data_IF_945990006703
#
_entry.id   IF_945990006703
#
_cell.length_a   1.000
_cell.length_b   1.000
_cell.length_c   1.000
_cell.angle_alpha   90.00
_cell.angle_beta   90.00
_cell.angle_gamma   90.00
#
_symmetry.space_group_name_H-M   'P 1'
#
loop_
_entity.id
_entity.type
_entity.pdbx_description
1 polymer ?
#
# COMPACT_ATOMS: atom_id res chain seq x y z
N UNK A 1 -19.59 -9.76 21.31
CA UNK A 1 -18.78 -8.77 21.95
C UNK A 1 -17.18 -8.11 21.34
N UNK A 2 -17.04 -8.97 20.13
CA UNK A 2 -15.91 -9.44 19.57
C UNK A 2 -15.56 -7.81 18.75
N UNK A 3 -16.90 -7.40 17.69
CA UNK A 3 -17.20 -6.37 16.62
C UNK A 3 -16.51 -5.12 17.34
N UNK A 4 -16.58 -4.41 18.65
CA UNK A 4 -16.57 -3.34 19.09
C UNK A 4 -14.98 -2.85 19.15
N UNK A 5 -14.08 -4.16 19.44
CA UNK A 5 -12.67 -3.82 19.63
C UNK A 5 -12.06 -4.09 18.18
N UNK A 6 -12.30 -5.28 16.84
CA UNK A 6 -11.70 -4.61 15.97
C UNK A 6 -11.68 -3.54 15.52
N UNK A 7 -13.04 -2.76 15.67
CA UNK A 7 -13.55 -1.54 14.63
C UNK A 7 -12.07 0.01 15.52
N UNK A 8 -12.19 -0.71 16.63
CA UNK A 8 -11.40 0.48 17.11
C UNK A 8 -9.74 0.29 17.16
N UNK A 9 -9.73 -0.95 16.82
CA UNK A 9 -8.33 -1.15 16.18
C UNK A 9 -8.04 -0.63 15.06
N UNK A 10 -9.01 -0.77 13.96
CA UNK A 10 -8.67 -0.40 12.46
C UNK A 10 -8.78 1.29 12.59
N UNK A 11 -9.47 1.84 13.50
CA UNK A 11 -9.69 3.32 13.38
C UNK A 11 -8.29 3.77 13.67
N UNK A 12 -7.38 3.09 14.73
CA UNK A 12 -6.24 3.52 15.49
C UNK A 12 -5.23 3.41 13.79
N UNK A 13 -5.59 2.00 13.41
CA UNK A 13 -4.31 1.88 11.82
C UNK A 13 -4.76 2.89 11.27
N UNK A 14 -5.83 3.36 10.52
CA UNK A 14 -6.16 4.47 9.75
C UNK A 14 -5.75 5.74 9.93
N UNK A 15 -5.68 6.33 11.87
CA UNK A 15 -4.82 7.44 12.18
C UNK A 15 -3.37 7.57 11.93
N UNK A 16 -2.87 5.94 11.93
CA UNK A 16 -1.41 5.88 11.99
C UNK A 16 -0.66 6.45 10.67
N UNK A 17 -1.75 4.78 9.47
CA UNK A 17 -1.76 5.35 8.00
C UNK A 17 -1.44 7.36 7.65
N UNK A 18 -2.63 7.86 8.24
CA UNK A 18 -3.04 9.68 7.62
C UNK A 18 -1.93 10.12 8.70
N UNK A 19 -1.24 9.55 9.12
CA UNK A 19 0.23 10.53 9.90
C UNK A 19 1.36 10.09 9.15
N UNK A 20 1.35 8.71 9.38
CA UNK A 20 2.80 8.14 8.47
C UNK A 20 2.39 7.23 7.38
N UNK A 21 2.65 6.97 5.96
CA UNK A 21 2.45 6.15 5.11
C UNK A 21 3.29 4.57 5.61
N UNK A 22 4.35 4.62 6.35
CA UNK A 22 4.68 3.70 7.22
C UNK A 22 4.17 2.51 7.76
N UNK A 23 2.82 3.34 8.11
CA UNK A 23 2.17 2.11 8.85
C UNK A 23 1.30 1.50 7.87
N UNK A 24 1.11 1.83 6.45
CA UNK A 24 0.24 1.35 5.85
C UNK A 24 0.22 -0.68 5.93
N UNK A 25 1.57 -1.28 6.51
CA UNK A 25 1.15 -2.55 6.75
C UNK A 25 0.16 -3.10 8.13
N UNK A 26 0.30 -2.26 9.08
CA UNK A 26 -0.61 -2.30 10.05
C UNK A 26 -1.97 -2.37 9.37
N UNK A 27 -2.35 -1.08 8.87
CA UNK A 27 -3.65 -1.00 8.53
C UNK A 27 -4.17 -2.18 7.67
N UNK A 28 -3.59 -2.71 6.45
CA UNK A 28 -3.79 -3.81 5.75
C UNK A 28 -4.20 -5.55 6.44
N UNK A 29 -3.19 -5.14 7.61
CA UNK A 29 -3.30 -6.49 8.66
C UNK A 29 -4.62 -6.21 9.08
N UNK A 30 -4.68 -5.07 9.96
CA UNK A 30 -6.40 -4.85 10.56
C UNK A 30 -7.28 -4.76 10.05
N UNK A 31 -7.41 -4.02 8.85
CA UNK A 31 -8.44 -4.21 7.38
C UNK A 31 -9.27 -5.71 7.50
N UNK A 32 -7.69 -7.10 7.39
CA UNK A 32 -8.30 -7.97 6.82
C UNK A 32 -9.05 -9.11 7.96
N UNK A 33 -8.69 -8.40 9.39
CA UNK A 33 -8.95 -8.77 10.57
C UNK A 33 -10.89 -8.96 10.40
N UNK A 34 -11.32 -8.11 10.26
CA UNK A 34 -12.51 -7.67 10.27
C UNK A 34 -13.68 -7.33 9.68
N UNK A 35 -15.00 -6.91 9.79
CA UNK A 35 -15.63 -6.89 8.59
C UNK A 35 -15.99 -4.91 8.31
N UNK A 36 -16.07 -4.79 7.12
CA UNK A 36 -16.36 -3.39 6.67
C UNK A 36 -17.47 -3.49 6.01
N UNK A 37 -17.71 -2.29 6.32
CA UNK A 37 -19.11 -1.24 6.01
C UNK A 37 -18.75 -0.19 4.69
N UNK A 38 -20.27 -0.92 3.93
CA UNK A 38 -20.10 -0.14 2.73
C UNK A 38 -21.24 0.38 2.34
N UNK A 39 -22.41 1.23 1.13
CA UNK A 39 -23.14 1.80 1.08
C UNK A 39 -24.19 0.80 -0.50
N UNK A 40 -24.99 0.65 -0.15
CA UNK A 40 -25.48 -0.31 -1.47
C UNK A 40 -26.70 1.16 -1.81
N UNK A 41 -27.20 1.22 -2.99
CA UNK A 41 -28.39 2.31 -3.51
C UNK A 41 -29.35 1.72 -3.07
N UNK A 42 -30.66 2.37 -2.26
CA UNK A 42 -31.60 1.81 -2.44
C UNK A 42 -33.20 2.23 -3.33
N UNK A 43 -33.46 0.83 -3.76
CA UNK A 43 -34.66 1.34 -4.84
C UNK A 43 -35.39 1.86 -3.73
N UNK A 44 -36.42 3.20 -4.17
CA UNK A 44 -37.45 3.39 -3.48
C UNK A 44 -38.90 1.75 -3.45
N UNK A 45 -39.42 1.83 -2.04
CA UNK A 45 -40.35 0.87 -1.81
C UNK A 45 -39.58 -0.21 -1.49
N UNK A 46 -38.47 -0.60 -1.22
CA UNK A 46 -37.92 -2.11 -0.80
C UNK A 46 -37.79 -1.95 0.53
N UNK A 47 -38.41 -3.08 1.07
CA UNK A 47 -38.38 -2.90 2.71
C UNK A 47 -36.60 -3.43 2.48
N UNK A 48 -36.71 -3.55 4.12
CA UNK A 48 -35.05 -4.35 4.71
C UNK A 48 -34.78 -5.53 4.51
N UNK A 49 -35.03 -6.03 3.48
CA UNK A 49 -34.80 -7.30 2.87
C UNK A 49 -33.25 -8.04 3.22
N UNK A 50 -32.79 -9.13 3.68
CA UNK A 50 -31.77 -9.31 4.11
C UNK A 50 -31.02 -9.85 2.15
N UNK A 51 -30.25 -9.09 2.03
CA UNK A 51 -29.93 -9.67 0.35
C UNK A 51 -28.89 -10.48 0.60
N UNK A 52 -29.32 -11.78 0.16
CA UNK A 52 -28.35 -13.13 0.37
C UNK A 52 -27.40 -12.80 -1.35
N UNK A 53 -26.26 -12.39 -1.21
CA UNK A 53 -24.88 -12.64 -1.87
C UNK A 53 -24.87 -13.81 -2.69
N UNK A 54 -25.47 -14.01 -3.59
CA UNK A 54 -25.06 -15.50 -4.66
C UNK A 54 -23.89 -15.49 -5.00
N UNK A 55 -23.08 -16.67 -4.97
CA UNK A 55 -22.00 -16.93 -5.59
C UNK A 55 -21.83 -16.13 -6.97
N UNK A 56 -21.03 -15.15 -7.28
CA UNK A 56 -20.71 -14.60 -8.83
C UNK A 56 -21.85 -13.47 -9.50
N UNK A 57 -22.94 -13.21 -8.04
CA UNK A 57 -24.06 -11.97 -8.02
C UNK A 57 -22.83 -10.42 -8.01
N UNK A 58 -23.19 -9.35 -8.94
CA UNK A 58 -22.47 -8.31 -8.85
C UNK A 58 -22.67 -7.19 -7.65
N UNK A 59 -22.07 -7.29 -6.78
CA UNK A 59 -22.71 -6.29 -5.28
C UNK A 59 -22.72 -4.79 -5.74
N UNK A 60 -24.17 -4.75 -5.62
CA UNK A 60 -24.55 -3.07 -6.16
C UNK A 60 -23.82 -1.94 -5.03
N UNK A 61 -22.92 -1.56 -5.57
CA UNK A 61 -22.20 -0.38 -4.78
C UNK A 61 -22.47 0.59 -4.88
N UNK A 62 -22.29 1.55 -4.03
CA UNK A 62 -22.26 3.00 -4.42
C UNK A 62 -21.26 3.64 -4.85
N UNK A 63 -21.01 4.56 -6.13
CA UNK A 63 -20.00 4.80 -6.35
C UNK A 63 -19.98 5.93 -6.29
N UNK A 64 -18.95 6.47 -5.72
CA UNK A 64 -18.20 8.36 -5.61
C UNK A 64 -17.56 8.32 -6.63
N UNK A 65 -17.28 9.85 -6.60
CA UNK A 65 -16.20 10.87 -7.50
C UNK A 65 -15.66 11.67 -6.85
N UNK A 66 -14.06 12.30 -6.97
CA UNK A 66 -13.41 13.28 -6.61
C UNK A 66 -12.50 13.49 -7.34
N UNK A 67 -11.62 14.16 -7.33
CA UNK A 67 -10.19 15.28 -8.13
C UNK A 67 -9.87 13.94 -8.32
N UNK A 68 -9.44 12.72 -7.92
CA UNK A 68 -8.59 11.43 -8.80
C UNK A 68 -9.84 10.26 -9.14
N UNK A 69 -11.13 10.94 -9.46
CA UNK A 69 -11.93 9.55 -10.56
C UNK A 69 -13.03 9.59 -9.14
N UNK A 70 -13.70 8.34 -9.65
CA UNK A 70 -14.52 7.10 -9.15
C UNK A 70 -13.64 6.31 -8.46
N UNK A 71 -14.35 5.91 -7.15
CA UNK A 71 -14.23 5.27 -5.88
C UNK A 71 -15.85 4.97 -5.83
N UNK A 72 -15.39 3.60 -4.28
CA UNK A 72 -16.43 3.11 -3.79
C UNK A 72 -16.15 3.38 -2.13
N UNK A 73 -16.86 3.91 -1.19
CA UNK A 73 -16.93 4.10 -0.14
C UNK A 73 -16.74 2.95 0.57
N UNK A 74 -16.01 2.97 1.88
CA UNK A 74 -15.56 1.70 2.69
C UNK A 74 -15.58 2.27 3.94
N UNK A 75 -15.99 1.68 5.09
CA UNK A 75 -15.72 2.43 6.38
C UNK A 75 -15.86 1.31 7.44
N UNK A 76 -14.95 1.39 8.37
CA UNK A 76 -14.48 0.79 9.29
C UNK A 76 -15.33 0.31 10.51
N UNK A 77 -17.06 0.80 10.56
CA UNK A 77 -17.55 0.70 11.00
C UNK A 77 -19.12 1.70 11.01
N UNK A 78 -19.91 1.00 11.49
CA UNK A 78 -21.64 1.59 11.15
C UNK A 78 -21.87 3.19 11.87
N UNK A 79 -20.78 2.70 12.81
CA UNK A 79 -20.76 4.61 13.41
C UNK A 79 -20.02 5.55 12.30
N UNK A 80 -18.82 4.92 11.86
CA UNK A 80 -18.03 5.96 10.67
C UNK A 80 -19.26 6.28 9.22
N UNK A 81 -19.84 5.37 8.92
CA UNK A 81 -21.03 5.22 8.13
C UNK A 81 -21.85 6.51 8.32
N UNK A 82 -22.09 6.61 9.12
CA UNK A 82 -23.44 7.14 9.92
C UNK A 82 -22.53 8.95 10.09
N UNK A 83 -21.24 9.18 10.51
CA UNK A 83 -20.48 9.90 10.64
C UNK A 83 -20.59 11.02 9.06
N UNK A 84 -19.92 9.71 8.09
CA UNK A 84 -20.02 10.16 6.61
C UNK A 84 -21.03 10.96 5.76
N UNK A 85 -22.14 9.62 6.44
CA UNK A 85 -23.74 9.63 6.12
C UNK A 85 -24.21 12.04 6.05
N UNK A 86 -23.50 12.13 7.38
CA UNK A 86 -23.99 13.23 8.23
C UNK A 86 -23.38 14.31 7.74
N UNK A 87 -22.19 14.35 7.29
CA UNK A 87 -21.25 15.17 6.74
C UNK A 87 -21.39 15.35 5.08
N UNK A 88 -22.56 14.24 4.65
CA UNK A 88 -22.07 13.91 2.55
C UNK A 88 -24.20 14.08 2.55
N UNK A 89 -24.87 14.76 2.99
CA UNK A 89 -25.84 14.00 2.86
C UNK A 89 -26.19 14.43 0.83
N UNK A 90 -26.49 14.04 0.04
CA UNK A 90 -27.04 13.93 -0.98
C UNK A 90 -28.81 14.28 -0.95
N UNK A 91 -28.90 14.74 -1.01
CA UNK A 91 -30.51 15.13 -1.26
C UNK A 91 -30.91 14.25 -2.11
N UNK A 92 -32.00 13.64 -1.38
CA UNK A 92 -33.43 12.80 -2.43
C UNK A 92 -32.28 11.51 -2.91
N UNK A 93 -31.46 10.94 -2.43
CA UNK A 93 -30.54 9.39 -2.21
C UNK A 93 -31.13 8.67 -1.34
N UNK A 94 -31.67 7.36 -1.08
CA UNK A 94 -31.65 6.75 -0.34
C UNK A 94 -31.03 5.40 -0.68
N UNK A 95 -29.75 5.35 0.88
CA UNK A 95 -28.92 4.19 0.50
C UNK A 95 -29.37 2.81 1.96
N UNK A 96 -29.21 1.52 1.41
CA UNK A 96 -28.84 0.85 2.44
C UNK A 96 -27.65 0.59 2.90
N UNK A 97 -27.01 0.57 4.31
CA UNK A 97 -26.15 -0.04 4.82
C UNK A 97 -25.32 -1.69 4.83
N UNK A 98 -24.33 -1.62 4.63
CA UNK A 98 -24.18 -3.17 4.43
C UNK A 98 -22.61 -3.46 5.10
N UNK A 99 -22.51 -4.75 5.37
CA UNK A 99 -21.00 -5.10 6.04
C UNK A 99 -20.92 -6.34 6.11
N UNK A 100 -19.72 -7.11 5.64
CA UNK A 100 -18.99 -8.11 5.20
C UNK A 100 -17.82 -7.78 5.42
N UNK A 101 -17.21 -9.41 5.77
CA UNK A 101 -15.71 -9.34 6.27
C UNK A 101 -14.87 -8.88 4.91
N UNK A 102 -13.82 -8.44 4.90
CA UNK A 102 -13.11 -7.14 4.01
C UNK A 102 -12.31 -7.53 3.45
N UNK A 103 -12.21 -9.20 3.64
CA UNK A 103 -11.37 -10.16 2.14
C UNK A 103 -11.83 -10.80 1.25
N UNK A 104 -13.44 -10.45 1.53
CA UNK A 104 -14.35 -10.66 0.38
C UNK A 104 -14.98 -9.94 -0.26
N UNK A 105 -14.95 -8.18 0.43
CA UNK A 105 -15.78 -7.61 -0.24
C UNK A 105 -14.59 -6.86 -1.05
N UNK A 106 -13.18 -6.98 -0.86
CA UNK A 106 -12.19 -6.73 -1.70
C UNK A 106 -11.72 -7.39 -2.73
N UNK A 107 -12.14 -9.18 -2.67
CA UNK A 107 -12.01 -9.79 -3.09
C UNK A 107 -13.18 -9.63 -4.66
N UNK A 108 -14.11 -8.81 -4.17
CA UNK A 108 -15.42 -8.65 -5.23
C UNK A 108 -15.04 -7.07 -5.88
N UNK A 109 -14.23 -6.04 -5.18
CA UNK A 109 -14.25 -4.47 -5.28
C UNK A 109 -12.89 -4.59 -6.62
N UNK A 110 -12.03 -5.69 -6.05
CA UNK A 110 -10.58 -5.67 -6.92
C UNK A 110 -10.90 -6.23 -8.82
N UNK A 111 -11.94 -7.24 -8.37
CA UNK A 111 -12.70 -7.44 -10.14
C UNK A 111 -13.10 -5.99 -11.46
N UNK A 112 -13.28 -4.83 -10.12
CA UNK A 112 -13.49 -4.06 -10.91
C UNK A 112 -11.91 -3.04 -11.04
N UNK A 113 -11.88 -1.51 -11.67
CA UNK A 113 -10.76 -0.60 -12.12
C UNK A 113 -11.14 0.36 -11.13
N UNK A 114 -12.00 0.13 -9.83
CA UNK A 114 -12.47 1.48 -8.84
C UNK A 114 -11.57 1.04 -7.84
N UNK A 115 -10.50 2.21 -7.28
CA UNK A 115 -9.97 2.79 -6.17
C UNK A 115 -11.41 2.54 -5.08
N UNK A 116 -11.32 2.16 -4.11
CA UNK A 116 -11.56 1.75 -2.30
C UNK A 116 -11.37 3.39 -2.00
N UNK A 117 -12.19 3.84 -0.85
CA UNK A 117 -11.40 4.83 0.16
C UNK A 117 -12.27 4.50 1.44
N UNK A 118 -11.50 4.57 2.02
CA UNK A 118 -12.05 3.80 3.73
C UNK A 118 -12.22 4.65 4.64
N UNK A 119 -13.27 5.14 5.08
CA UNK A 119 -13.64 6.44 6.17
C UNK A 119 -13.45 7.70 5.24
N UNK A 120 -13.69 8.15 3.96
CA UNK A 120 -14.23 9.29 3.30
C UNK A 120 -14.92 10.38 4.44
N UNK A 121 -14.46 11.43 4.43
CA UNK A 121 -15.16 12.81 5.71
C UNK A 121 -15.23 12.41 6.93
N UNK A 122 -14.65 11.16 7.21
CA UNK A 122 -14.43 10.88 8.77
C UNK A 122 -13.38 11.44 9.50
N UNK A 123 -13.74 11.82 10.86
CA UNK A 123 -12.09 12.14 11.91
C UNK A 123 -11.67 11.85 11.48
N UNK A 124 -11.46 10.12 11.56
CA UNK A 124 -10.17 10.02 11.99
C UNK A 124 -8.91 9.92 10.55
N UNK A 125 -9.65 10.49 9.34
CA UNK A 125 -9.24 10.62 8.22
C UNK A 125 -9.76 9.60 7.55
N UNK A 126 -8.61 9.34 5.88
CA UNK A 126 -8.86 8.34 4.98
C UNK A 126 -7.81 8.02 4.36
N UNK A 127 -8.40 6.46 4.10
CA UNK A 127 -7.04 5.69 3.52
C UNK A 127 -7.48 5.33 2.26
N UNK A 128 -6.95 5.52 0.88
CA UNK A 128 -7.50 5.29 0.05
C UNK A 128 -6.64 3.85 -0.50
N UNK A 129 -6.74 2.46 -1.02
CA UNK A 129 -6.66 1.62 -1.64
C UNK A 129 -6.60 1.16 -3.11
N UNK A 130 -5.98 1.53 -4.44
CA UNK A 130 -5.06 1.10 -5.28
C UNK A 130 -6.01 -0.54 -5.85
N UNK A 131 -6.92 -0.29 -7.10
CA UNK A 131 -7.25 -1.69 -7.40
C UNK A 131 -6.21 -3.08 -7.18
N UNK A 132 -5.15 -2.68 -7.61
CA UNK A 132 -3.69 -3.73 -7.43
C UNK A 132 -3.32 -4.05 -6.22
N UNK A 133 -4.02 -3.28 -4.96
CA UNK A 133 -3.66 -3.41 -3.65
C UNK A 133 -4.45 -4.30 -3.08
N UNK A 134 -6.09 -4.02 -3.56
CA UNK A 134 -7.22 -4.54 -3.00
C UNK A 134 -7.00 -6.20 -3.94
N UNK A 135 -6.57 -6.35 -5.00
CA UNK A 135 -6.28 -7.37 -5.84
C UNK A 135 -5.48 -8.33 -4.52
N UNK A 136 -3.86 -7.96 -4.45
CA UNK A 136 -3.22 -8.46 -3.65
C UNK A 136 -3.70 -8.54 -1.84
N UNK A 137 -4.70 -8.04 -1.56
CA UNK A 137 -4.80 -8.29 -0.55
C UNK A 137 -6.05 -9.49 -0.01
N UNK A 138 -6.77 -9.29 -1.50
CA UNK A 138 -7.93 -10.37 -1.71
C UNK A 138 -6.76 -11.78 -1.62
N UNK A 139 -6.43 -11.40 -2.21
CA UNK A 139 -5.68 -13.47 -2.81
C UNK A 139 -4.51 -13.61 -1.98
N UNK A 140 -4.18 -12.41 -1.12
CA UNK A 140 -3.08 -12.79 0.58
C UNK A 140 -1.30 -12.78 -0.74
N UNK A 141 -1.35 -11.80 -1.54
CA UNK A 141 -0.42 -11.81 -2.28
C UNK A 141 0.49 -10.48 -1.87
N UNK A 142 -0.62 -9.64 -1.56
CA UNK A 142 0.08 -8.11 -0.65
C UNK A 142 0.74 -8.17 0.72
N UNK A 143 0.51 -9.25 1.00
CA UNK A 143 1.05 -9.91 2.31
C UNK A 143 2.22 -10.91 2.01
N UNK A 144 2.29 -11.32 1.11
CA UNK A 144 3.43 -12.63 0.76
C UNK A 144 4.97 -12.00 -0.63
N UNK A 145 6.02 -11.97 0.14
CA UNK A 145 6.98 -11.80 -1.36
C UNK A 145 6.70 -11.91 -2.43
N UNK A 146 6.40 -11.39 -3.08
CA UNK A 146 6.67 -11.18 -4.88
C UNK A 146 7.80 -12.36 -5.27
N UNK A 147 7.78 -13.49 -6.29
CA UNK A 147 8.69 -13.90 -6.85
C UNK A 147 9.36 -12.83 -7.46
N UNK A 148 11.14 -12.22 -7.58
CA UNK A 148 11.71 -11.53 -8.59
C UNK A 148 11.97 -12.17 -10.03
N UNK A 149 10.72 -11.60 -10.49
CA UNK A 149 10.80 -11.58 -12.19
C UNK A 149 12.50 -11.07 -12.78
N UNK A 150 13.25 -11.97 -13.37
CA UNK A 150 14.38 -11.31 -13.46
C UNK A 150 13.98 -10.99 -14.88
N UNK A 151 14.30 -9.73 -15.17
CA UNK A 151 14.05 -8.59 -16.04
C UNK A 151 15.32 -7.81 -16.10
N UNK A 152 16.12 -7.48 -17.51
CA UNK A 152 17.07 -6.93 -17.84
C UNK A 152 16.87 -5.31 -17.34
N UNK A 153 17.16 -4.79 -16.40
CA UNK A 153 17.15 -3.87 -16.07
C UNK A 153 17.96 -2.71 -16.21
N UNK A 154 17.84 -1.52 -16.38
CA UNK A 154 19.65 -0.56 -16.30
C UNK A 154 19.41 0.06 -15.34
N UNK A 155 20.04 0.26 -14.34
CA UNK A 155 20.00 1.26 -12.90
C UNK A 155 20.95 2.88 -13.21
N UNK A 156 19.96 3.84 -13.47
CA UNK A 156 20.23 5.24 -13.38
C UNK A 156 20.25 5.71 -12.46
N UNK A 157 21.74 6.55 -12.12
CA UNK A 157 21.85 7.79 -11.03
C UNK A 157 20.44 8.71 -10.94
N UNK A 158 19.61 8.98 -10.23
CA UNK A 158 18.75 10.01 -9.97
C UNK A 158 18.94 11.34 -10.06
N UNK A 159 18.61 11.91 -10.88
CA UNK A 159 18.89 13.86 -10.78
C UNK A 159 18.32 14.41 -9.79
N UNK A 160 19.03 15.20 -8.83
CA UNK A 160 18.38 15.70 -7.87
C UNK A 160 16.96 16.04 -7.89
N UNK A 161 17.04 16.60 -9.10
CA UNK A 161 15.24 17.44 -9.34
C UNK A 161 14.80 15.82 -9.31
N UNK A 162 14.45 14.81 -9.69
CA UNK A 162 13.72 13.48 -9.57
C UNK A 162 13.88 12.60 -8.36
N UNK A 163 14.71 13.16 -7.17
CA UNK A 163 14.70 12.69 -6.34
C UNK A 163 13.39 12.08 -5.22
N UNK A 164 13.20 11.38 -5.53
CA UNK A 164 11.54 11.05 -4.36
C UNK A 164 12.02 11.75 -3.04
N UNK A 165 11.80 12.32 -3.14
CA UNK A 165 11.80 12.63 -0.93
C UNK A 165 11.07 11.59 -0.46
N UNK A 166 9.73 12.00 -0.95
CA UNK A 166 8.60 11.20 -0.43
C UNK A 166 8.74 9.50 0.17
N UNK A 167 9.28 8.86 -0.96
CA UNK A 167 9.45 7.61 -0.76
C UNK A 167 10.61 7.22 0.15
N UNK A 168 11.65 7.87 -0.37
CA UNK A 168 12.88 8.24 0.72
C UNK A 168 12.57 8.13 2.49
N UNK A 169 11.89 9.07 2.72
CA UNK A 169 11.39 9.47 3.84
C UNK A 169 10.42 8.29 4.15
N UNK A 170 9.60 7.54 3.47
CA UNK A 170 8.70 6.79 4.26
C UNK A 170 9.29 5.70 4.38
N UNK A 171 10.19 4.66 3.59
CA UNK A 171 11.26 4.22 3.48
C UNK A 171 12.34 4.11 4.57
N UNK A 172 12.81 5.22 5.17
CA UNK A 172 13.94 5.69 6.44
C UNK A 172 13.10 5.34 7.25
N UNK A 173 12.02 5.95 7.69
CA UNK A 173 10.52 5.48 8.85
C UNK A 173 10.63 3.87 9.07
N UNK A 174 10.38 3.23 8.29
CA UNK A 174 10.35 2.12 8.18
C UNK A 174 11.58 0.90 8.45
N UNK A 175 12.73 1.62 8.21
CA UNK A 175 14.12 1.10 8.11
C UNK A 175 14.55 1.17 9.74
N UNK A 176 14.24 2.72 10.08
CA UNK A 176 15.17 2.71 11.39
C UNK A 176 13.80 2.29 12.94
N UNK A 177 13.07 1.59 12.13
CA UNK A 177 12.07 0.59 13.03
C UNK A 177 12.94 -1.27 13.47
N UNK A 178 13.62 -1.22 12.77
CA UNK A 178 14.08 -2.69 12.29
C UNK A 178 15.11 -2.84 12.21
N UNK A 179 15.96 -3.23 13.51
CA UNK A 179 17.46 -3.78 13.29
C UNK A 179 18.38 -4.45 12.27
N UNK A 180 17.61 -5.06 10.94
CA UNK A 180 17.86 -5.94 10.24
C UNK A 180 18.69 -5.24 9.16
N UNK A 181 18.03 -3.65 8.72
CA UNK A 181 18.51 -3.00 7.86
C UNK A 181 19.92 -2.83 7.92
N UNK A 182 20.23 -2.63 7.22
CA UNK A 182 22.16 -2.54 7.39
C UNK A 182 22.27 -1.44 5.93
N UNK A 183 21.64 -1.46 4.81
CA UNK A 183 21.90 -0.02 4.26
C UNK A 183 20.68 -0.01 2.90
N UNK A 184 20.74 1.28 1.95
CA UNK A 184 19.75 1.37 1.34
C UNK A 184 19.65 2.47 0.02
N UNK A 185 19.71 2.10 -0.73
CA UNK A 185 19.67 2.74 -2.24
C UNK A 185 18.63 2.79 -2.94
N UNK A 186 18.62 4.14 -3.57
CA UNK A 186 17.37 4.30 -4.53
C UNK A 186 18.00 4.96 -6.33
N UNK A 187 17.49 4.33 -7.14
CA UNK A 187 18.12 4.69 -8.61
C UNK A 187 16.63 4.68 -9.22
N UNK A 188 16.93 5.01 -10.74
CA UNK A 188 15.87 5.51 -11.24
C UNK A 188 15.88 4.07 -12.35
N UNK A 189 15.61 3.45 -12.62
CA UNK A 189 15.14 2.44 -13.52
C UNK A 189 14.59 2.81 -15.36
N UNK A 190 15.48 2.67 -15.98
CA UNK A 190 15.21 2.60 -17.63
C UNK A 190 14.91 0.78 -17.93
N UNK A 191 13.75 1.53 -18.42
CA UNK A 191 13.01 -0.14 -18.98
C UNK A 191 13.62 0.27 -20.49
N UNK A 192 13.60 -0.88 -21.40
CA UNK A 192 14.06 -0.59 -22.68
C UNK A 192 12.22 -0.42 -23.41
N UNK A 193 11.10 -0.89 -22.48
CA UNK A 193 9.37 -1.00 -23.34
C UNK A 193 8.91 -0.32 -22.21
N UNK A 194 9.26 1.39 -21.96
CA UNK A 194 7.88 2.10 -21.06
C UNK A 194 6.82 1.48 -21.31
N UNK A 195 6.30 1.37 -20.46
CA UNK A 195 4.95 1.11 -20.91
C UNK A 195 4.23 2.89 -20.02
N UNK A 196 2.52 3.41 -21.26
CA UNK A 196 2.47 4.61 -21.24
C UNK A 196 1.85 4.62 -19.55
N UNK A 197 1.95 6.04 -19.47
CA UNK A 197 1.76 6.24 -18.05
C UNK A 197 2.87 5.85 -16.90
N UNK A 198 3.68 4.96 -17.19
CA UNK A 198 5.11 4.32 -16.19
C UNK A 198 6.42 5.05 -16.63
N UNK A 199 6.41 6.20 -16.92
CA UNK A 199 7.42 6.96 -17.20
C UNK A 199 8.98 7.15 -16.68
N UNK A 200 9.10 6.82 -15.38
CA UNK A 200 9.46 6.72 -14.42
C UNK A 200 8.99 5.72 -13.12
N UNK A 201 10.40 4.81 -12.97
CA UNK A 201 10.18 3.75 -11.81
C UNK A 201 11.63 3.82 -11.36
N UNK A 202 11.43 3.60 -9.93
CA UNK A 202 12.46 3.84 -9.02
C UNK A 202 12.73 2.48 -8.69
N UNK A 203 14.28 1.89 -8.42
CA UNK A 203 14.76 0.73 -7.67
C UNK A 203 14.89 1.23 -6.62
N UNK A 204 14.32 0.79 -5.18
CA UNK A 204 14.51 0.56 -3.99
C UNK A 204 15.30 -0.33 -3.79
N UNK A 205 16.94 -0.78 -3.29
CA UNK A 205 17.51 -2.04 -3.45
C UNK A 205 18.10 -1.71 -1.60
N UNK A 206 17.94 -2.80 -0.81
CA UNK A 206 18.04 -2.46 0.21
C UNK A 206 19.36 -3.76 0.66
N UNK A 207 19.53 -3.56 1.90
CA UNK A 207 20.63 -4.61 2.27
C UNK A 207 20.31 -5.04 3.42
N UNK A 208 19.89 -5.86 4.49
CA UNK A 208 19.11 -7.14 5.09
C UNK A 208 20.20 -7.61 5.98
N UNK A 209 20.64 -7.70 7.22
CA UNK A 209 20.91 -9.45 7.57
C UNK A 209 20.56 -9.08 9.62
N UNK A 210 19.98 -10.58 9.77
CA UNK A 210 19.84 -11.41 8.48
C UNK A 210 18.16 -11.07 7.68
N UNK A 211 18.18 -11.28 6.49
CA UNK A 211 17.12 -11.42 5.93
C UNK A 211 16.19 -11.52 6.08
N UNK A 212 14.81 -10.86 6.37
CA UNK A 212 13.59 -11.22 6.76
C UNK A 212 12.22 -10.58 6.15
N UNK A 213 11.63 -11.96 5.27
CA UNK A 213 10.38 -11.58 4.19
C UNK A 213 9.68 -10.47 4.40
N UNK A 214 8.99 -10.80 5.85
CA UNK A 214 8.01 -10.22 6.34
C UNK A 214 8.31 -8.36 6.50
N UNK A 215 9.46 -8.52 7.18
CA UNK A 215 9.53 -6.77 7.26
C UNK A 215 9.98 -6.07 5.99
N UNK A 216 10.79 -6.77 4.40
CA UNK A 216 10.83 -6.28 3.51
C UNK A 216 9.48 -6.53 2.58
N UNK A 217 8.57 -7.36 2.94
CA UNK A 217 7.09 -6.85 2.15
C UNK A 217 6.68 -5.79 2.74
N UNK A 218 6.64 -5.63 4.25
CA UNK A 218 5.85 -4.29 5.00
C UNK A 218 6.71 -2.98 4.36
N UNK A 219 7.72 -3.01 3.87
CA UNK A 219 8.71 -1.91 2.91
C UNK A 219 7.92 -2.01 1.68
N UNK A 220 7.86 -2.85 1.25
CA UNK A 220 7.14 -3.04 -0.37
C UNK A 220 5.56 -2.24 -0.18
N UNK A 221 4.93 -2.70 0.48
CA UNK A 221 3.31 -1.84 1.01
C UNK A 221 3.83 -0.40 1.13
N UNK A 222 4.71 0.22 2.06
CA UNK A 222 4.93 1.48 2.13
C UNK A 222 5.33 2.29 0.61
N UNK A 223 6.18 1.83 0.19
CA UNK A 223 7.16 2.06 -1.35
C UNK A 223 5.70 2.31 -2.21
N UNK A 224 4.54 1.25 -2.40
CA UNK A 224 3.65 1.54 -3.00
C UNK A 224 2.97 2.35 -2.76
N UNK A 225 2.24 2.67 -1.68
CA UNK A 225 1.47 3.42 -0.92
C UNK A 225 2.12 4.72 -1.41
N UNK A 226 3.36 5.34 -1.26
CA UNK A 226 3.96 6.73 -1.69
C UNK A 226 3.87 7.02 -3.02
N UNK A 227 4.45 5.70 -4.23
CA UNK A 227 4.48 5.82 -5.30
C UNK A 227 3.00 6.51 -6.53
N UNK A 228 2.47 5.55 -5.45
CA UNK A 228 1.03 5.57 -6.10
C UNK A 228 1.12 4.89 -7.84
N UNK A 229 0.83 5.54 -8.75
CA UNK A 229 1.17 5.60 -10.30
C UNK A 229 2.71 5.22 -10.89
N UNK A 230 3.49 6.15 -9.80
CA UNK A 230 4.73 6.26 -10.43
C UNK A 230 5.40 4.40 -9.82
N UNK A 231 5.77 3.86 -10.46
CA UNK A 231 6.22 2.18 -10.54
C UNK A 231 7.24 2.26 -9.21
N UNK A 232 7.51 1.65 -8.50
CA UNK A 232 8.94 1.29 -7.55
C UNK A 232 8.95 -0.38 -7.35
N UNK A 233 10.42 -0.64 -7.80
CA UNK A 233 11.07 -2.33 -7.76
C UNK A 233 11.33 -2.38 -6.35
N UNK A 234 11.33 -3.31 -5.63
CA UNK A 234 12.22 -3.73 -4.42
C UNK A 234 13.28 -4.64 -4.74
N UNK A 235 14.83 -4.31 -4.49
CA UNK A 235 15.67 -5.11 -4.57
C UNK A 235 16.49 -5.99 -2.91
N UNK A 236 16.00 -6.99 -2.99
CA UNK A 236 17.39 -7.55 -1.56
C UNK A 236 18.06 -7.94 -1.79
N UNK A 237 19.62 -7.54 -1.02
CA UNK A 237 20.70 -7.65 -1.17
C UNK A 237 21.15 -8.65 0.39
N UNK A 238 21.90 -9.51 0.31
CA UNK A 238 22.46 -10.16 2.00
C UNK A 238 23.64 -9.29 1.71
N UNK A 239 24.38 -10.38 3.21
CA UNK A 239 25.83 -10.05 3.45
C UNK A 239 26.62 -10.63 2.04
N UNK A 240 26.04 -11.98 1.54
CA UNK A 240 26.96 -12.74 0.57
C UNK A 240 26.78 -11.64 -0.77
N UNK A 241 25.93 -10.82 -1.20
CA UNK A 241 26.34 -10.35 -2.29
C UNK A 241 27.47 -9.25 -2.22
N UNK A 242 28.07 -9.04 -1.35
CA UNK A 242 29.12 -7.98 -1.06
C UNK A 242 29.80 -7.85 -2.84
N UNK A 243 30.22 -8.86 -3.36
CA UNK A 243 30.28 -7.93 -5.15
C UNK A 243 30.12 -7.63 -5.47
N UNK A 244 28.39 -7.69 -5.73
CA UNK A 244 27.29 -6.99 -6.54
C UNK A 244 27.48 -5.55 -5.44
N UNK A 245 27.38 -5.66 -4.24
CA UNK A 245 27.49 -4.10 -3.46
C UNK A 245 28.53 -3.17 -3.62
N UNK A 246 29.91 -3.99 -3.94
CA UNK A 246 31.18 -3.52 -3.66
C UNK A 246 31.42 -2.80 -5.62
N UNK A 247 30.84 -3.82 -6.59
CA UNK A 247 31.39 -2.76 -7.56
C UNK A 247 29.87 -2.46 -8.34
N UNK A 248 28.58 -2.62 -8.01
CA UNK A 248 27.06 -1.94 -8.73
C UNK A 248 27.16 -0.77 -7.64
N UNK A 249 27.41 -0.81 -6.53
CA UNK A 249 26.92 0.56 -5.45
C UNK A 249 27.85 1.31 -5.36
N UNK A 250 29.34 1.11 -5.71
CA UNK A 250 30.41 1.21 -5.31
C UNK A 250 30.22 2.97 -5.07
N UNK A 251 29.91 3.60 -6.47
CA UNK A 251 29.47 5.11 -6.82
C UNK A 251 28.57 5.60 -6.15
N UNK A 252 27.76 5.26 -6.08
CA UNK A 252 26.15 5.43 -5.38
C UNK A 252 25.76 5.22 -3.68
N UNK A 253 25.22 6.74 -3.01
CA UNK A 253 25.89 7.12 -1.89
C UNK A 253 24.69 6.21 -1.06
N UNK A 254 24.62 5.79 -0.61
CA UNK A 254 23.16 5.43 0.31
C UNK A 254 22.48 6.36 1.08
N UNK A 255 20.85 5.92 0.86
CA UNK A 255 20.70 7.19 1.68
C UNK A 255 20.29 6.65 3.48
N UNK A 256 20.18 5.33 3.72
CA UNK A 256 20.31 4.70 4.86
C UNK A 256 21.32 3.71 4.88
N UNK A 257 21.95 4.21 6.51
CA UNK A 257 22.94 3.30 6.92
C UNK A 257 22.59 3.14 8.51
N UNK A 258 22.83 1.75 8.56
CA UNK A 258 22.77 1.73 9.91
C UNK A 258 24.14 2.01 10.47
N UNK A 259 23.86 2.34 12.26
CA UNK A 259 24.65 3.35 13.13
C UNK A 259 25.77 2.00 13.19
N UNK A 260 25.89 0.89 13.45
CA UNK A 260 26.44 -0.36 13.46
C UNK A 260 27.00 -0.87 11.98
N UNK A 261 26.91 -0.58 10.75
CA UNK A 261 27.10 -1.23 9.77
C UNK A 261 28.43 -0.41 8.65
N UNK A 262 29.59 -0.96 8.56
CA UNK A 262 30.58 -0.15 7.74
C UNK A 262 30.04 -0.72 6.49
N UNK A 263 29.75 -0.20 5.85
CA UNK A 263 30.30 -0.87 4.58
C UNK A 263 31.15 -1.16 3.61
N UNK A 264 31.68 -2.60 3.11
CA UNK A 264 33.10 -2.67 2.77
C UNK A 264 33.98 -1.58 2.16
N UNK A 265 34.49 -0.92 2.69
CA UNK A 265 35.74 -0.08 1.24
C UNK A 265 35.91 -0.52 -0.38
N UNK A 266 36.04 -0.04 -1.07
CA UNK A 266 36.30 -0.22 -2.21
C UNK A 266 37.87 -0.72 -1.56
N UNK A 267 38.64 -2.05 -2.16
CA UNK A 267 39.84 -2.60 -2.13
C UNK A 267 40.64 -1.56 -3.32
N UNK A 268 41.79 -0.99 -3.18
CA UNK A 268 42.75 -0.22 -3.57
C UNK A 268 42.87 -0.61 -5.01
N UNK A 269 42.65 -0.11 -6.68
CA UNK A 269 42.25 0.17 -7.75
C UNK A 269 43.45 -0.84 -7.91
N UNK A 270 43.15 -1.76 -8.53
CA UNK A 270 44.47 -2.49 -8.92
C UNK A 270 44.67 -4.34 -8.73
N UNK A 271 44.02 -5.01 -7.47
CA UNK A 271 44.73 -5.76 -7.12
C UNK A 271 44.12 -6.63 -8.03
#
# INVERSE_FOLDING_TARGET
>A
MSHSKASNDLDRAIRAVVRSQSAMPDFCRELLKGEIWFLMPRRPGEEDELIELKPGAQLPCVILGDEHGPFVPLFSSAARLDEALKNNRVPGRTYTAAAMPAVQLLAILAQGELRAVVNKSCATGEVTIPPETMRGLADGTALKPLPAKEQELTLQKLNPADYPTDLVQAAFEVMRRHRNFRAAWIFGLVSSQPKPGHEQIYQLVVLMDPPDEVVFHDLGLVAHAVCGKTGVQLGLLDETDTAVIAHTFREARPFYVAADYHPPQPGPPGA
#
